data_IF_176301281090
#
_entry.id   IF_176301281090
#
_cell.length_a   1.000
_cell.length_b   1.000
_cell.length_c   1.000
_cell.angle_alpha   90.00
_cell.angle_beta   90.00
_cell.angle_gamma   90.00
#
_symmetry.space_group_name_H-M   'P 1'
#
loop_
_entity.id
_entity.type
_entity.pdbx_description
1 polymer ?
#
# COMPACT_ATOMS: atom_id res chain seq x y z
N UNK A 1 -3.05 53.01 44.91
CA UNK A 1 -3.56 53.07 43.47
C UNK A 1 -2.71 53.33 42.53
N UNK A 2 -2.87 52.82 41.47
CA UNK A 2 -2.62 52.88 40.49
C UNK A 2 -2.68 51.64 39.58
N UNK A 3 -3.95 51.40 38.89
CA UNK A 3 -4.34 50.21 38.16
C UNK A 3 -4.34 50.43 36.97
N UNK A 4 -2.82 49.25 36.56
CA UNK A 4 -2.42 49.69 34.80
C UNK A 4 -2.99 48.44 34.04
N UNK A 5 -4.46 48.85 33.09
CA UNK A 5 -5.09 48.23 32.66
C UNK A 5 -4.37 47.76 30.89
N UNK A 6 -3.97 46.65 31.18
CA UNK A 6 -3.64 46.07 29.96
C UNK A 6 -4.33 45.38 29.04
N UNK A 7 -5.35 45.85 28.07
CA UNK A 7 -5.77 45.18 27.24
C UNK A 7 -5.11 44.46 26.16
N UNK A 8 -5.55 42.87 25.85
CA UNK A 8 -4.38 42.68 24.60
C UNK A 8 -5.09 43.15 23.20
N UNK A 9 -4.20 42.80 22.57
CA UNK A 9 -5.01 43.79 20.94
C UNK A 9 -5.03 42.18 20.23
N UNK A 10 -6.13 42.18 19.96
CA UNK A 10 -6.93 40.85 18.98
C UNK A 10 -5.90 41.36 17.64
N UNK A 11 -5.32 40.13 17.18
CA UNK A 11 -5.09 40.07 15.76
C UNK A 11 -5.94 39.09 15.00
N UNK A 12 -6.35 39.05 14.31
CA UNK A 12 -7.63 38.19 13.35
C UNK A 12 -6.99 37.29 12.39
N UNK A 13 -5.64 37.50 12.53
CA UNK A 13 -4.89 36.41 11.45
C UNK A 13 -4.88 35.07 12.11
N UNK A 14 -4.51 34.68 13.51
CA UNK A 14 -4.25 33.90 14.28
C UNK A 14 -5.25 32.59 14.02
N UNK A 15 -5.51 31.55 13.22
CA UNK A 15 -5.90 30.36 13.24
C UNK A 15 -5.57 29.67 13.51
N UNK A 16 -5.85 29.00 14.58
CA UNK A 16 -5.06 27.78 15.63
C UNK A 16 -5.17 26.83 14.33
N UNK A 17 -4.17 25.50 14.50
CA UNK A 17 -3.78 24.41 14.22
C UNK A 17 -4.97 23.30 14.03
N UNK A 18 -5.72 23.75 15.67
CA UNK A 18 -6.91 22.50 15.99
C UNK A 18 -8.07 22.69 15.19
N UNK A 19 -8.27 24.17 14.52
CA UNK A 19 -9.82 24.14 13.60
C UNK A 19 -9.48 23.68 12.18
N UNK A 20 -8.61 22.72 11.77
CA UNK A 20 -8.68 21.84 10.50
C UNK A 20 -8.98 20.77 10.60
N UNK A 21 -9.31 20.42 11.80
CA UNK A 21 -9.39 18.56 12.38
C UNK A 21 -11.00 18.28 12.06
N UNK A 22 -12.26 18.81 11.72
CA UNK A 22 -13.33 18.99 12.12
C UNK A 22 -14.13 18.71 10.48
N UNK A 23 -13.75 18.65 9.62
CA UNK A 23 -14.56 18.40 7.98
C UNK A 23 -14.18 17.35 6.96
N UNK A 24 -13.58 16.05 7.93
CA UNK A 24 -13.59 14.88 7.05
C UNK A 24 -15.26 14.10 7.44
N UNK A 25 -16.11 14.06 7.30
CA UNK A 25 -17.20 13.49 7.47
C UNK A 25 -17.88 13.70 6.32
N UNK A 26 -18.04 13.58 4.91
CA UNK A 26 -18.67 13.24 3.92
C UNK A 26 -17.80 13.12 3.05
N UNK A 27 -17.54 12.16 2.29
CA UNK A 27 -16.59 12.17 0.76
C UNK A 27 -16.84 11.07 0.27
N UNK A 28 -17.53 11.09 -1.09
CA UNK A 28 -18.61 9.94 -1.40
C UNK A 28 -17.03 9.16 -2.22
N UNK A 29 -17.74 7.71 -2.59
CA UNK A 29 -17.08 6.92 -3.35
C UNK A 29 -15.93 7.37 -4.72
N UNK A 30 -14.24 7.20 -4.67
CA UNK A 30 -13.80 7.63 -5.44
C UNK A 30 -13.94 6.47 -6.93
N UNK A 31 -14.34 7.20 -8.10
CA UNK A 31 -13.97 6.60 -9.46
C UNK A 31 -12.92 5.64 -9.31
N UNK A 32 -13.73 4.04 -10.05
CA UNK A 32 -12.52 3.01 -9.48
C UNK A 32 -11.74 3.50 -11.30
N UNK A 33 -10.28 3.28 -11.13
CA UNK A 33 -9.30 3.22 -11.85
C UNK A 33 -10.04 2.30 -13.03
N UNK A 34 -9.44 2.81 -14.36
CA UNK A 34 -10.06 2.01 -15.45
C UNK A 34 -9.42 1.22 -16.00
N UNK A 35 -8.31 0.56 -15.40
CA UNK A 35 -7.32 -0.06 -15.89
C UNK A 35 -7.89 -1.72 -15.14
N UNK A 36 -8.64 -1.54 -14.27
CA UNK A 36 -9.02 -3.00 -13.38
C UNK A 36 -10.09 -3.46 -13.97
N UNK A 37 -11.12 -2.74 -15.36
CA UNK A 37 -12.26 -3.25 -16.24
C UNK A 37 -12.39 -3.88 -17.22
N UNK A 38 -11.16 -4.04 -17.59
CA UNK A 38 -10.50 -4.59 -19.19
C UNK A 38 -9.69 -6.31 -18.75
N UNK A 39 -9.32 -6.14 -17.89
CA UNK A 39 -7.90 -7.65 -17.26
C UNK A 39 -9.33 -8.99 -17.03
N UNK A 40 -9.50 -9.83 -17.76
CA UNK A 40 -9.92 -11.09 -17.22
C UNK A 40 -9.21 -11.76 -16.46
N UNK A 41 -9.51 -11.56 -15.14
CA UNK A 41 -8.70 -12.06 -13.68
C UNK A 41 -9.40 -13.71 -13.82
N UNK A 42 -8.29 -14.75 -13.44
CA UNK A 42 -8.16 -16.07 -13.27
C UNK A 42 -9.06 -16.64 -11.50
N UNK A 43 -8.25 -15.91 -11.28
CA UNK A 43 -7.81 -16.31 -9.79
C UNK A 43 -9.39 -15.07 -8.51
N UNK A 44 -9.93 -16.08 -8.09
CA UNK A 44 -11.01 -16.12 -7.79
C UNK A 44 -11.25 -14.83 -6.45
N UNK A 45 -10.01 -14.36 -5.90
CA UNK A 45 -9.39 -13.86 -4.68
C UNK A 45 -10.07 -12.17 -5.42
N UNK A 46 -9.37 -12.47 -6.29
CA UNK A 46 -9.09 -10.63 -7.23
C UNK A 46 -10.38 -10.61 -8.13
N UNK A 47 -10.99 -11.47 -8.41
CA UNK A 47 -12.64 -11.41 -8.72
C UNK A 47 -13.10 -10.63 -8.08
N UNK A 48 -13.62 -11.71 -6.53
CA UNK A 48 -14.12 -11.53 -5.73
C UNK A 48 -14.26 -10.19 -4.90
N UNK A 49 -13.14 -9.62 -4.81
CA UNK A 49 -12.65 -8.58 -4.14
C UNK A 49 -12.66 -7.17 -4.77
N UNK A 50 -12.71 -7.77 -6.45
CA UNK A 50 -12.86 -6.35 -7.22
C UNK A 50 -14.73 -6.39 -7.36
N UNK A 51 -15.63 -7.56 -7.60
CA UNK A 51 -17.08 -7.57 -7.09
C UNK A 51 -17.37 -6.65 -5.74
N UNK A 52 -16.67 -7.04 -4.55
CA UNK A 52 -16.89 -6.24 -3.35
C UNK A 52 -16.58 -4.68 -3.24
N UNK A 53 -15.91 -4.37 -4.51
CA UNK A 53 -15.88 -2.86 -4.88
C UNK A 53 -14.21 -2.43 -4.44
N UNK A 54 -13.00 -3.67 -4.06
CA UNK A 54 -12.12 -3.20 -3.50
C UNK A 54 -11.29 -2.56 -4.97
N UNK A 55 -10.90 -1.33 -4.65
CA UNK A 55 -9.87 -0.43 -4.92
C UNK A 55 -8.43 -0.73 -4.46
N UNK A 56 -7.14 -1.60 -5.64
CA UNK A 56 -6.19 -1.42 -5.28
C UNK A 56 -5.73 -0.56 -5.47
N UNK A 57 -4.61 0.30 -4.32
CA UNK A 57 -3.98 1.24 -4.58
C UNK A 57 -2.41 0.90 -3.95
N UNK A 58 -1.42 1.52 -4.48
CA UNK A 58 -0.28 1.55 -3.49
C UNK A 58 0.03 2.25 -2.68
N UNK A 59 -0.07 2.51 -1.43
CA UNK A 59 0.07 3.82 -0.65
C UNK A 59 1.92 3.91 -0.10
N UNK A 60 2.73 3.42 -0.61
CA UNK A 60 3.79 2.73 -0.32
C UNK A 60 4.81 4.19 0.38
N UNK A 61 4.18 5.04 -0.26
CA UNK A 61 5.13 6.47 -0.61
C UNK A 61 4.48 7.38 0.67
N UNK A 62 2.90 7.29 0.79
CA UNK A 62 2.51 7.74 2.04
C UNK A 62 3.54 7.57 3.47
N UNK A 63 4.19 5.93 3.26
CA UNK A 63 4.41 5.57 4.90
C UNK A 63 6.01 5.65 4.71
N UNK A 64 6.12 5.52 3.30
CA UNK A 64 8.02 5.59 3.07
C UNK A 64 8.37 7.18 3.45
N UNK A 65 7.90 8.33 2.82
CA UNK A 65 8.05 9.74 3.23
C UNK A 65 8.63 9.82 4.40
N UNK A 66 8.20 9.65 5.66
CA UNK A 66 8.34 9.96 6.97
C UNK A 66 9.92 9.35 7.05
N UNK A 67 10.76 9.30 5.99
CA UNK A 67 12.18 8.78 6.32
C UNK A 67 13.05 10.19 5.71
N UNK A 68 12.26 10.54 5.18
CA UNK A 68 12.95 12.16 4.65
C UNK A 68 12.26 13.54 5.37
N UNK A 69 12.05 13.10 6.74
CA UNK A 69 10.83 14.17 7.07
C UNK A 69 11.97 15.35 8.29
N UNK A 70 13.40 14.69 8.38
CA UNK A 70 13.65 15.66 9.14
C UNK A 70 15.26 16.30 8.05
N UNK A 71 15.31 17.66 8.59
CA UNK A 71 16.39 18.43 7.09
C UNK A 71 17.81 17.62 6.91
N UNK A 72 17.95 16.94 8.05
CA UNK A 72 19.58 16.12 8.06
C UNK A 72 19.28 14.73 7.15
N UNK A 73 17.49 14.55 7.05
CA UNK A 73 17.73 13.64 5.59
C UNK A 73 17.91 14.08 4.29
N UNK A 74 17.07 15.44 4.29
CA UNK A 74 16.77 15.73 2.86
C UNK A 74 18.66 16.42 2.29
N UNK A 75 19.33 16.75 3.40
CA UNK A 75 20.44 16.90 2.71
C UNK A 75 21.79 15.58 2.69
N UNK A 76 21.51 14.44 3.37
CA UNK A 76 21.88 13.54 3.16
C UNK A 76 21.76 12.68 1.70
N UNK A 77 22.55 13.21 1.02
CA UNK A 77 22.67 12.66 -0.45
C UNK A 77 22.59 11.81 -1.30
N UNK A 78 23.27 10.51 -0.23
CA UNK A 78 23.03 9.20 -0.66
C UNK A 78 21.36 8.46 -0.52
N UNK A 79 20.83 9.21 1.03
CA UNK A 79 19.86 8.54 1.37
C UNK A 79 18.56 9.44 0.16
N UNK A 80 18.69 10.89 -0.59
CA UNK A 80 18.17 11.34 -1.45
C UNK A 80 18.14 10.77 -2.32
N UNK A 81 19.02 10.30 -3.22
CA UNK A 81 19.04 9.18 -4.14
C UNK A 81 19.10 7.87 -4.57
N UNK A 82 18.64 7.27 -2.64
CA UNK A 82 18.54 5.70 -2.43
C UNK A 82 17.03 5.67 -2.44
N UNK A 83 16.30 7.23 -2.17
CA UNK A 83 14.89 6.88 -2.35
C UNK A 83 14.17 7.42 -3.05
N UNK A 84 15.11 7.52 -4.08
CA UNK A 84 14.37 7.54 -5.68
C UNK A 84 13.69 6.21 -6.06
N UNK A 85 14.48 4.75 -5.64
CA UNK A 85 13.84 4.00 -6.01
C UNK A 85 12.58 3.44 -5.61
N UNK A 86 11.96 4.04 -4.15
CA UNK A 86 11.03 4.31 -3.72
C UNK A 86 9.70 4.76 -4.34
N UNK A 87 10.58 6.59 -4.90
CA UNK A 87 9.51 6.80 -5.86
C UNK A 87 9.34 6.29 -7.02
N UNK A 88 9.89 5.65 -7.52
CA UNK A 88 10.06 4.68 -9.14
C UNK A 88 8.96 3.87 -9.07
N UNK A 89 8.12 3.67 -7.64
CA UNK A 89 7.13 2.31 -7.39
C UNK A 89 8.19 1.20 -7.13
N UNK A 90 9.33 0.94 -7.01
CA UNK A 90 9.47 -0.51 -6.46
C UNK A 90 9.42 -0.67 -5.12
N UNK A 91 8.49 -0.08 -4.30
CA UNK A 91 7.87 -0.02 -3.58
C UNK A 91 6.56 -0.49 -3.48
N UNK A 92 5.54 -1.44 -3.11
CA UNK A 92 4.34 -1.45 -2.78
C UNK A 92 3.39 -1.59 -1.33
N UNK A 93 2.52 -1.22 -1.08
CA UNK A 93 2.16 -1.47 -0.19
C UNK A 93 0.72 -1.23 0.00
N UNK A 94 -0.09 -2.09 0.09
CA UNK A 94 -1.97 -1.77 -0.13
C UNK A 94 -2.68 -2.77 0.54
N UNK A 95 -3.64 -1.67 1.36
CA UNK A 95 -4.77 -2.05 2.31
C UNK A 95 -5.90 -3.13 1.62
N UNK A 96 -6.13 -3.95 2.93
CA UNK A 96 -7.17 -4.59 2.33
C UNK A 96 -7.23 -5.36 0.91
N UNK A 97 -5.76 -6.25 0.75
CA UNK A 97 -5.67 -6.56 -0.90
C UNK A 97 -6.24 -7.84 -0.68
N UNK A 98 -6.12 -8.97 -0.26
CA UNK A 98 -6.38 -10.44 0.31
C UNK A 98 -7.88 -10.53 1.03
N UNK A 99 -8.49 -9.45 1.58
CA UNK A 99 -9.58 -9.41 2.67
C UNK A 99 -9.92 -8.10 2.63
N UNK A 100 -11.11 -7.76 3.21
CA UNK A 100 -11.20 -6.31 4.38
C UNK A 100 -10.54 -7.15 5.54
N UNK A 101 -9.85 -5.57 6.27
CA UNK A 101 -9.72 -5.79 7.62
C UNK A 101 -9.98 -6.73 8.88
N UNK A 102 -11.14 -6.32 8.71
CA UNK A 102 -12.12 -7.17 9.60
C UNK A 102 -12.86 -8.65 9.46
N UNK A 103 -12.46 -8.81 8.00
CA UNK A 103 -12.70 -10.44 7.78
C UNK A 103 -11.69 -11.20 8.10
N UNK A 104 -11.71 -12.16 8.93
CA UNK A 104 -10.72 -13.07 9.20
C UNK A 104 -11.15 -14.90 8.26
N UNK A 105 -11.94 -14.79 7.58
CA UNK A 105 -12.69 -15.95 6.91
C UNK A 105 -11.41 -16.82 6.40
N UNK A 106 -10.31 -16.10 5.66
CA UNK A 106 -9.16 -16.55 5.02
C UNK A 106 -8.47 -17.30 6.02
N UNK A 107 -7.84 -16.32 7.15
CA UNK A 107 -7.07 -16.50 8.37
C UNK A 107 -7.74 -17.90 8.61
N UNK A 108 -9.42 -18.08 8.94
CA UNK A 108 -9.68 -18.85 10.14
C UNK A 108 -9.71 -20.20 9.01
N UNK A 109 -10.00 -20.26 7.99
CA UNK A 109 -9.56 -21.46 6.51
C UNK A 109 -8.21 -21.85 6.58
N UNK A 110 -6.85 -21.01 6.71
CA UNK A 110 -5.95 -21.45 6.62
C UNK A 110 -5.61 -22.16 8.03
N UNK A 111 -5.58 -21.61 9.24
CA UNK A 111 -5.93 -22.34 9.91
C UNK A 111 -5.73 -23.47 10.27
N UNK A 112 -7.37 -24.00 10.09
CA UNK A 112 -7.87 -25.17 10.00
C UNK A 112 -6.96 -25.93 8.97
N UNK A 113 -6.81 -25.79 7.71
CA UNK A 113 -6.06 -26.48 7.31
C UNK A 113 -4.32 -26.72 7.91
N UNK A 114 -4.21 -26.04 8.02
CA UNK A 114 -2.57 -26.26 8.71
C UNK A 114 -2.99 -27.01 9.93
N UNK A 115 -3.83 -26.65 10.95
CA UNK A 115 -3.64 -27.94 11.86
C UNK A 115 -4.15 -29.04 11.36
N UNK A 116 -5.06 -29.26 9.95
CA UNK A 116 -5.63 -30.43 9.36
C UNK A 116 -4.50 -31.36 8.81
N UNK A 117 -3.82 -30.81 8.52
CA UNK A 117 -2.68 -31.24 7.48
C UNK A 117 -1.53 -31.60 8.55
N UNK A 118 -0.88 -30.70 9.59
CA UNK A 118 -0.33 -30.79 10.59
C UNK A 118 0.26 -31.95 11.91
N UNK A 119 -1.17 -32.03 12.25
CA UNK A 119 -1.60 -32.26 12.93
C UNK A 119 -1.42 -31.23 14.52
N UNK A 120 -1.07 -30.28 14.32
CA UNK A 120 -0.16 -29.14 14.85
C UNK A 120 -1.23 -28.47 15.58
N UNK A 121 -1.62 -28.78 17.19
CA UNK A 121 -2.70 -27.64 17.65
C UNK A 121 -1.96 -26.31 17.75
N UNK A 122 -2.60 -25.10 17.26
CA UNK A 122 -1.87 -24.10 16.56
C UNK A 122 -2.89 -23.19 17.92
N UNK A 123 -2.84 -23.11 18.87
CA UNK A 123 -3.03 -22.70 20.19
C UNK A 123 -2.15 -22.08 21.32
N UNK A 124 -2.53 -21.20 22.02
CA UNK A 124 -1.02 -20.19 22.48
C UNK A 124 -0.27 -20.89 23.01
N UNK A 125 -0.51 -22.24 23.40
CA UNK A 125 0.91 -23.22 24.57
C UNK A 125 0.64 -24.51 23.58
N UNK A 126 0.58 -24.75 22.46
CA UNK A 126 1.19 -25.76 21.27
C UNK A 126 0.92 -25.55 19.93
N UNK A 127 2.55 -25.82 19.41
CA UNK A 127 2.45 -25.71 18.29
C UNK A 127 4.13 -25.97 18.02
N UNK A 128 4.61 -27.29 17.50
CA UNK A 128 5.94 -28.27 17.21
C UNK A 128 6.71 -27.23 16.74
N UNK A 129 7.81 -27.50 17.36
CA UNK A 129 9.05 -26.97 17.09
C UNK A 129 9.60 -25.41 17.87
N UNK A 130 9.56 -25.19 18.96
CA UNK A 130 10.11 -23.65 19.08
C UNK A 130 11.40 -23.70 18.11
N UNK A 131 11.60 -22.72 17.48
CA UNK A 131 12.43 -22.02 16.80
C UNK A 131 11.98 -20.56 17.63
N UNK A 132 13.08 -19.85 18.34
CA UNK A 132 12.82 -19.19 19.09
C UNK A 132 12.92 -17.80 18.41
N UNK A 133 12.08 -17.78 17.41
CA UNK A 133 12.16 -16.67 16.63
C UNK A 133 10.47 -16.38 15.95
N UNK A 134 10.39 -17.03 15.08
CA UNK A 134 8.74 -17.69 14.60
C UNK A 134 8.55 -18.83 13.37
N UNK A 135 7.47 -19.54 13.88
CA UNK A 135 7.33 -20.69 13.05
C UNK A 135 7.44 -20.23 11.44
N UNK A 136 7.80 -21.66 10.61
CA UNK A 136 8.06 -21.42 9.33
C UNK A 136 7.83 -22.84 8.47
N UNK A 137 6.68 -22.48 7.67
CA UNK A 137 6.74 -23.54 6.73
C UNK A 137 7.38 -23.26 4.92
N UNK A 138 8.42 -24.26 4.45
CA UNK A 138 8.98 -23.67 3.20
C UNK A 138 8.21 -24.11 2.01
N UNK A 139 7.77 -23.37 0.73
CA UNK A 139 6.97 -24.00 -0.04
C UNK A 139 5.78 -24.64 0.61
N UNK A 140 4.38 -24.48 1.47
CA UNK A 140 3.51 -25.52 1.40
C UNK A 140 2.30 -25.57 0.96
N UNK A 141 2.65 -25.65 -0.56
CA UNK A 141 1.72 -25.51 -1.68
C UNK A 141 1.02 -27.00 -1.99
N UNK A 142 1.54 -27.98 -0.80
CA UNK A 142 0.40 -29.22 -0.49
C UNK A 142 -0.21 -28.86 0.83
N UNK A 143 -0.51 -28.46 1.78
CA UNK A 143 -0.65 -28.39 2.49
C UNK A 143 -2.00 -27.67 2.78
N UNK A 144 -2.05 -26.84 2.40
CA UNK A 144 -3.56 -25.41 2.36
C UNK A 144 -3.34 -25.02 0.98
N UNK A 145 -4.95 -25.35 0.47
CA UNK A 145 -5.58 -24.60 -0.66
C UNK A 145 -6.06 -23.28 -0.13
N UNK A 146 -5.70 -22.95 0.75
CA UNK A 146 -6.36 -21.06 1.02
C UNK A 146 -5.01 -20.34 0.22
N UNK A 147 -3.85 -21.30 1.45
CA UNK A 147 -2.56 -20.33 1.12
C UNK A 147 -2.29 -20.78 -0.64
N UNK A 148 -2.17 -22.08 -1.42
CA UNK A 148 -2.20 -21.66 -2.90
C UNK A 148 -2.96 -20.71 -3.40
N UNK A 149 -4.39 -20.84 -3.51
CA UNK A 149 -4.96 -19.70 -3.84
C UNK A 149 -4.52 -17.95 -3.52
N UNK A 150 -3.98 -17.67 -2.72
CA UNK A 150 -3.12 -16.59 -1.98
C UNK A 150 -2.07 -16.21 -3.14
N UNK A 151 -1.17 -17.71 -3.22
CA UNK A 151 0.27 -17.45 -3.96
C UNK A 151 -0.32 -17.33 -5.27
N UNK A 152 -1.31 -17.72 -6.14
CA UNK A 152 -1.99 -17.51 -7.40
C UNK A 152 -2.51 -16.21 -7.56
N UNK A 153 -2.97 -15.29 -6.49
CA UNK A 153 -3.60 -13.96 -6.53
C UNK A 153 -2.13 -13.12 -6.81
N UNK A 154 -1.30 -13.58 -5.96
CA UNK A 154 0.08 -12.81 -6.10
C UNK A 154 1.05 -13.10 -7.36
N UNK A 155 1.14 -13.90 -7.71
CA UNK A 155 1.69 -14.43 -9.23
C UNK A 155 0.80 -13.79 -10.20
N UNK A 156 -0.75 -13.75 -10.11
CA UNK A 156 -1.64 -13.12 -11.25
C UNK A 156 -1.39 -11.65 -11.32
N UNK A 157 -1.92 -11.19 -10.07
CA UNK A 157 -2.00 -9.31 -9.69
C UNK A 157 -0.21 -9.04 -9.90
N UNK A 158 0.95 -9.15 -9.94
CA UNK A 158 1.73 -8.59 -9.86
C UNK A 158 2.67 -8.93 -11.18
N UNK A 159 2.29 -10.04 -12.11
CA UNK A 159 2.78 -10.80 -13.03
C UNK A 159 4.29 -11.21 -12.75
N UNK A 160 4.11 -11.80 -11.47
CA UNK A 160 5.47 -12.90 -11.36
C UNK A 160 5.62 -14.54 -11.35
N UNK A 161 6.48 -14.96 -12.29
CA UNK A 161 6.81 -16.28 -11.55
C UNK A 161 7.24 -16.41 -10.58
N UNK A 162 6.56 -17.27 -9.58
CA UNK A 162 7.01 -17.41 -8.34
C UNK A 162 8.04 -18.92 -8.11
N UNK A 163 8.66 -18.62 -7.57
CA UNK A 163 10.17 -19.74 -7.31
C UNK A 163 10.49 -20.21 -6.46
N UNK A 164 10.01 -19.01 -5.17
CA UNK A 164 9.28 -19.96 -3.74
C UNK A 164 8.35 -19.11 -2.54
N UNK A 165 8.45 -19.66 -1.72
CA UNK A 165 7.45 -19.42 -0.61
C UNK A 165 7.57 -19.58 0.25
N UNK A 166 7.56 -18.84 1.63
CA UNK A 166 7.10 -19.30 2.55
C UNK A 166 6.02 -18.49 3.23
N UNK A 167 5.33 -19.50 4.42
CA UNK A 167 4.50 -19.45 5.57
C UNK A 167 5.20 -18.94 6.86
N UNK A 168 4.73 -17.71 7.71
CA UNK A 168 5.35 -17.56 8.54
C UNK A 168 4.85 -17.51 9.72
N UNK A 169 4.05 -18.33 10.52
CA UNK A 169 3.50 -17.91 11.62
C UNK A 169 3.56 -17.37 13.22
N UNK A 170 3.20 -16.67 13.43
CA UNK A 170 3.60 -15.80 14.52
C UNK A 170 2.78 -15.59 15.81
N UNK A 171 2.62 -16.75 16.63
CA UNK A 171 1.75 -16.96 17.36
C UNK A 171 1.45 -15.82 18.54
N UNK A 172 2.19 -15.07 18.60
CA UNK A 172 1.68 -13.59 19.65
C UNK A 172 2.89 -12.44 19.42
N UNK A 173 2.73 -11.37 20.10
CA UNK A 173 3.86 -10.21 19.82
C UNK A 173 5.56 -10.71 20.40
N UNK A 174 5.31 -11.94 21.28
CA UNK A 174 7.05 -12.18 21.43
C UNK A 174 7.48 -12.50 20.14
N UNK A 175 7.18 -13.33 19.13
CA UNK A 175 7.76 -13.72 17.82
C UNK A 175 8.06 -12.79 17.11
N UNK A 176 9.25 -12.72 16.69
CA UNK A 176 10.05 -11.30 15.49
C UNK A 176 10.70 -12.40 14.48
N UNK A 177 11.07 -11.42 13.20
CA UNK A 177 12.39 -11.64 12.37
C UNK A 177 13.22 -10.11 12.22
N UNK A 178 14.52 -10.62 12.89
CA UNK A 178 15.91 -9.79 12.85
C UNK A 178 15.30 -8.71 10.97
N UNK A 179 16.56 -7.86 10.80
CA UNK A 179 16.14 -6.46 9.84
C UNK A 179 17.36 -7.88 9.26
N UNK A 180 16.95 -8.15 7.88
CA UNK A 180 18.02 -8.89 6.91
C UNK A 180 17.30 -8.24 5.56
N UNK A 181 18.65 -8.33 4.79
CA UNK A 181 17.91 -8.89 3.56
C UNK A 181 17.91 -9.75 3.00
N UNK A 182 16.90 -10.29 1.91
CA UNK A 182 16.05 -11.35 1.03
C UNK A 182 17.28 -11.45 0.63
N UNK A 183 17.57 -13.66 0.63
CA UNK A 183 18.51 -14.27 0.26
C UNK A 183 18.19 -14.30 -1.24
N UNK A 184 19.08 -14.32 -2.40
CA UNK A 184 18.33 -14.43 -3.67
C UNK A 184 19.11 -15.90 -3.96
N UNK A 185 18.30 -17.14 -3.80
CA UNK A 185 18.96 -18.25 -3.22
C UNK A 185 18.65 -19.11 -4.90
N UNK A 186 17.57 -18.78 -5.84
CA UNK A 186 17.70 -19.69 -7.13
C UNK A 186 17.97 -19.04 -8.17
N UNK A 187 18.83 -19.78 -9.18
CA UNK A 187 19.30 -19.44 -10.19
C UNK A 187 20.91 -18.69 -10.58
N UNK A 188 20.82 -18.94 -11.62
CA UNK A 188 22.32 -18.21 -12.12
C UNK A 188 21.85 -16.64 -12.36
N UNK A 189 22.72 -15.71 -12.17
CA UNK A 189 22.75 -14.24 -12.63
C UNK A 189 20.96 -13.64 -13.47
N UNK A 190 20.79 -14.51 -14.28
CA UNK A 190 19.95 -14.70 -15.29
C UNK A 190 18.42 -14.57 -14.82
N UNK A 191 18.59 -15.50 -14.04
CA UNK A 191 17.15 -16.22 -13.30
C UNK A 191 16.99 -16.08 -12.37
N UNK A 192 17.79 -14.99 -11.60
CA UNK A 192 17.38 -14.57 -9.87
C UNK A 192 16.17 -13.88 -9.61
N UNK A 193 15.64 -14.20 -8.90
CA UNK A 193 14.46 -13.52 -8.24
C UNK A 193 14.65 -11.82 -7.78
N UNK A 194 13.89 -11.25 -8.64
CA UNK A 194 13.87 -9.73 -8.10
C UNK A 194 12.68 -8.81 -7.86
N UNK A 195 11.66 -10.23 -7.11
CA UNK A 195 10.68 -9.52 -7.17
C UNK A 195 10.32 -10.20 -5.44
N UNK A 196 10.26 -9.34 -4.63
CA UNK A 196 9.46 -9.80 -3.43
C UNK A 196 8.07 -9.63 -3.17
N UNK A 197 7.20 -10.47 -2.69
CA UNK A 197 6.02 -9.62 -2.60
C UNK A 197 5.03 -10.81 -1.01
N UNK A 198 4.60 -10.01 -0.12
CA UNK A 198 3.63 -10.68 0.90
C UNK A 198 2.80 -10.12 1.53
N UNK A 199 1.74 -11.26 2.03
CA UNK A 199 0.72 -10.62 2.81
C UNK A 199 0.39 -11.01 3.87
N UNK A 200 -0.19 -10.40 4.47
CA UNK A 200 -0.65 -10.18 6.18
C UNK A 200 -2.26 -10.83 6.05
N UNK A 201 -2.34 -12.13 7.20
CA UNK A 201 -3.55 -12.52 7.42
C UNK A 201 -3.12 -12.77 9.27
N UNK A 202 -4.71 -12.36 10.02
CA UNK A 202 -4.56 -11.90 11.14
C UNK A 202 -4.04 -10.63 11.79
N UNK A 203 -3.33 -10.88 12.68
CA UNK A 203 -3.33 -9.66 14.20
C UNK A 203 -1.80 -9.16 14.09
N UNK A 204 -2.31 -7.62 14.00
CA UNK A 204 -1.38 -6.17 13.47
C UNK A 204 -0.15 -6.23 13.81
N UNK A 205 0.89 -6.17 12.71
CA UNK A 205 1.74 -5.74 13.13
C UNK A 205 3.00 -4.83 12.35
N UNK A 206 4.45 -4.81 12.47
CA UNK A 206 4.78 -3.77 11.42
C UNK A 206 5.70 -4.65 11.26
N UNK A 207 5.96 -4.12 9.44
CA UNK A 207 7.23 -4.36 8.98
C UNK A 207 7.68 -3.50 8.60
N UNK A 208 9.15 -3.25 9.35
CA UNK A 208 9.84 -1.86 9.59
C UNK A 208 11.40 -1.98 8.23
N UNK A 209 11.36 -1.11 7.26
CA UNK A 209 12.49 -1.05 6.32
C UNK A 209 13.43 -0.18 6.99
N UNK A 210 14.84 -0.51 7.27
CA UNK A 210 15.66 0.51 7.41
C UNK A 210 16.93 1.07 6.07
N UNK A 211 17.26 1.50 5.98
CA UNK A 211 17.90 2.19 5.10
C UNK A 211 19.19 1.81 5.53
N UNK A 212 19.71 1.28 5.04
CA UNK A 212 21.46 0.45 4.90
C UNK A 212 22.83 1.53 5.09
N UNK A 213 22.70 2.50 4.60
CA UNK A 213 23.79 3.81 5.16
C UNK A 213 23.06 4.71 6.04
N UNK A 214 21.80 5.25 5.98
CA UNK A 214 21.91 5.95 6.92
C UNK A 214 21.38 5.95 8.37
N UNK A 215 20.71 4.44 8.42
CA UNK A 215 20.39 4.04 9.30
C UNK A 215 18.51 4.47 9.53
N UNK A 216 18.08 5.04 8.54
CA UNK A 216 16.86 5.53 8.76
C UNK A 216 16.35 4.84 8.24
N UNK A 217 14.70 4.81 8.99
CA UNK A 217 13.81 3.62 9.24
C UNK A 217 12.53 4.24 8.51
N UNK A 218 11.59 3.42 7.67
CA UNK A 218 10.25 3.64 7.87
C UNK A 218 9.54 2.26 8.14
N UNK A 219 7.58 2.34 7.70
CA UNK A 219 7.62 0.96 8.17
C UNK A 219 6.02 0.85 7.28
N UNK A 220 5.31 -0.50 7.14
CA UNK A 220 4.06 -0.38 7.29
C UNK A 220 3.54 -1.21 8.22
N UNK A 221 2.70 -0.29 8.28
CA UNK A 221 1.61 -1.43 9.77
C UNK A 221 0.85 -2.31 8.55
N UNK A 222 1.36 -3.60 9.09
CA UNK A 222 1.20 -4.93 8.64
C UNK A 222 -0.79 -5.45 9.16
N UNK A 223 -2.00 -5.07 8.58
CA UNK A 223 -3.17 -5.73 9.31
C UNK A 223 -3.80 -6.68 8.90
N UNK A 224 -4.78 -6.94 8.92
CA UNK A 224 -5.40 -8.22 8.19
C UNK A 224 -5.92 -8.46 6.49
N UNK A 225 -5.24 -8.98 5.84
CA UNK A 225 -5.62 -8.79 4.48
C UNK A 225 -4.83 -7.58 3.56
N UNK A 226 -3.70 -7.29 4.05
CA UNK A 226 -2.76 -6.15 3.70
C UNK A 226 -1.69 -6.53 2.83
N UNK A 227 -0.87 -6.29 1.51
CA UNK A 227 -0.13 -6.96 0.76
C UNK A 227 0.99 -5.61 1.00
N UNK A 228 1.91 -6.14 0.74
CA UNK A 228 3.25 -5.49 0.31
C UNK A 228 4.34 -6.03 -0.68
N UNK A 229 5.19 -5.31 -1.10
CA UNK A 229 5.88 -5.84 -2.14
C UNK A 229 7.32 -5.05 -2.26
N UNK A 230 8.39 -5.43 -2.55
CA UNK A 230 9.65 -4.39 -3.25
C UNK A 230 10.40 -5.36 -4.44
N UNK A 231 11.08 -4.83 -4.87
CA UNK A 231 11.93 -4.91 -6.12
C UNK A 231 13.48 -5.16 -4.86
N UNK A 232 14.31 -5.94 -6.21
CA UNK A 232 16.05 -6.18 -6.16
C UNK A 232 16.68 -5.09 -6.18
N UNK A 233 16.41 -4.16 -6.36
CA UNK A 233 16.96 -2.70 -5.91
C UNK A 233 16.78 -2.37 -4.66
N UNK A 234 15.40 -2.17 -3.96
CA UNK A 234 14.96 -1.72 -2.37
C UNK A 234 15.34 -2.83 -1.63
N UNK A 235 15.51 -4.49 -1.92
CA UNK A 235 16.08 -5.22 -1.10
C UNK A 235 17.30 -5.08 -0.93
N UNK A 236 18.42 -4.26 -2.16
CA UNK A 236 19.82 -3.85 -1.71
C UNK A 236 20.17 -2.69 -1.00
N UNK A 237 19.28 -2.25 -0.92
CA UNK A 237 19.35 -0.53 0.13
C UNK A 237 18.83 -0.37 1.30
N UNK A 238 17.90 -1.69 1.54
CA UNK A 238 16.90 -1.32 2.78
C UNK A 238 17.15 -2.92 3.59
N UNK A 239 17.33 -3.03 4.92
CA UNK A 239 16.97 -4.30 5.37
C UNK A 239 15.53 -4.16 5.68
N UNK A 240 14.87 -5.62 5.90
CA UNK A 240 13.77 -5.46 6.59
C UNK A 240 13.83 -6.50 7.64
N UNK A 241 12.60 -6.28 8.53
CA UNK A 241 12.04 -6.73 9.60
C UNK A 241 10.85 -6.61 10.41
N UNK A 242 10.48 -7.67 11.45
CA UNK A 242 9.23 -7.49 12.20
C UNK A 242 9.75 -7.54 13.63
N UNK A 243 9.43 -6.23 14.41
CA UNK A 243 10.13 -6.08 15.88
C UNK A 243 9.23 -6.64 16.85
N UNK A 244 9.46 -7.01 17.49
CA UNK A 244 8.51 -7.49 19.04
C UNK A 244 7.62 -6.76 18.84
N UNK A 245 6.40 -6.87 19.42
CA UNK A 245 5.84 -6.17 20.15
C UNK A 245 4.91 -6.48 22.01
N UNK A 246 5.56 -5.91 22.60
CA UNK A 246 5.53 -5.88 24.02
C UNK A 246 3.89 -5.74 24.46
N UNK A 247 3.08 -5.34 23.86
CA UNK A 247 1.78 -5.46 24.34
C UNK A 247 0.75 -6.86 23.93
N UNK A 248 0.13 -7.51 24.96
CA UNK A 248 -0.75 -8.13 24.25
C UNK A 248 -1.40 -8.40 22.63
N UNK A 249 -1.28 -9.67 21.80
CA UNK A 249 -1.54 -9.29 20.59
C UNK A 249 -2.09 -10.76 19.64
N UNK A 250 -2.53 -10.80 19.20
CA UNK A 250 -2.94 -12.47 18.67
C UNK A 250 -1.96 -12.60 18.01
N UNK A 251 -2.36 -14.21 17.00
CA UNK A 251 -1.05 -14.81 16.37
C UNK A 251 -1.43 -13.96 14.95
N UNK A 252 -0.75 -14.42 13.77
CA UNK A 252 -0.76 -13.58 12.41
C UNK A 252 -0.30 -14.94 11.46
N UNK A 253 -0.30 -14.74 10.35
CA UNK A 253 0.67 -15.43 9.42
C UNK A 253 0.92 -14.45 8.32
N UNK A 254 2.16 -14.85 7.97
CA UNK A 254 2.83 -13.51 6.86
C UNK A 254 3.76 -14.75 5.46
N UNK A 255 2.71 -14.53 4.74
CA UNK A 255 2.95 -15.60 3.68
C UNK A 255 3.55 -14.47 2.29
N UNK A 256 4.62 -15.18 1.73
CA UNK A 256 5.57 -14.67 1.15
C UNK A 256 5.95 -15.19 -0.03
N UNK A 257 6.25 -14.74 -1.04
CA UNK A 257 6.48 -15.37 -2.31
C UNK A 257 7.63 -14.30 -2.80
N UNK A 258 8.67 -15.34 -3.37
CA UNK A 258 9.74 -15.00 -3.84
C UNK A 258 9.52 -15.20 -5.10
N UNK A 259 10.42 -14.04 -6.45
CA UNK A 259 9.96 -14.72 -8.16
C UNK A 259 10.77 -13.71 -8.87
N UNK A 260 10.11 -13.70 -10.21
CA UNK A 260 10.71 -12.89 -11.33
C UNK A 260 9.16 -12.59 -11.66
N UNK A 261 9.30 -11.14 -11.74
CA UNK A 261 8.47 -10.61 -12.52
C UNK A 261 8.34 -10.62 -14.85
N UNK A 262 7.35 -11.39 -14.71
CA UNK A 262 7.47 -11.76 -16.45
C UNK A 262 7.68 -10.65 -17.27
N UNK A 263 6.67 -8.86 -17.00
CA UNK A 263 6.90 -8.25 -17.82
C UNK A 263 6.75 -6.68 -16.47
N UNK A 264 7.66 -5.80 -16.93
CA UNK A 264 7.65 -4.35 -16.02
C UNK A 264 5.93 -3.95 -16.16
N UNK A 265 5.77 -3.30 -15.64
CA UNK A 265 4.44 -2.77 -15.32
C UNK A 265 3.98 -1.89 -13.72
N UNK A 266 2.96 -1.29 -13.58
CA UNK A 266 2.96 -0.17 -12.81
C UNK A 266 2.72 -0.64 -11.24
N UNK A 267 1.80 -1.92 -11.47
CA UNK A 267 1.88 -3.12 -10.46
C UNK A 267 3.14 -3.61 -9.61
N UNK A 268 4.68 -3.65 -10.39
CA UNK A 268 5.65 -4.79 -9.86
C UNK A 268 6.55 -3.73 -9.99
N UNK A 269 6.59 -2.31 -9.78
CA UNK A 269 7.99 -1.62 -10.42
C UNK A 269 8.35 -0.95 -11.15
N UNK A 270 7.24 -1.40 -12.19
CA UNK A 270 7.69 -1.24 -13.65
C UNK A 270 7.09 0.34 -13.94
N UNK A 271 7.56 1.62 -14.55
CA UNK A 271 7.68 2.56 -14.56
C UNK A 271 5.81 3.14 -15.40
N UNK A 272 4.98 3.73 -14.64
CA UNK A 272 3.88 4.31 -14.72
C UNK A 272 3.90 4.94 -15.86
N UNK A 273 2.87 4.65 -16.95
CA UNK A 273 2.70 5.22 -18.13
C UNK A 273 2.56 6.80 -18.46
N UNK A 274 1.56 6.70 -17.02
CA UNK A 274 0.64 8.37 -16.89
C UNK A 274 1.09 9.17 -15.93
N UNK A 275 1.07 8.52 -14.88
CA UNK A 275 1.56 9.35 -13.48
C UNK A 275 2.91 9.37 -13.02
N UNK A 276 3.53 8.41 -13.42
CA UNK A 276 5.06 8.70 -13.02
C UNK A 276 5.78 9.17 -13.84
N UNK A 277 5.19 8.83 -15.32
CA UNK A 277 5.37 9.88 -16.61
C UNK A 277 5.14 11.36 -16.56
N UNK A 278 4.07 12.23 -15.47
CA UNK A 278 4.23 13.20 -15.44
C UNK A 278 5.21 13.43 -14.54
N UNK A 279 5.29 12.69 -13.44
CA UNK A 279 6.81 13.00 -12.55
C UNK A 279 8.39 13.15 -13.30
N UNK A 280 7.99 12.40 -14.73
CA UNK A 280 9.70 12.16 -15.41
C UNK A 280 9.49 13.25 -15.92
N UNK A 281 8.09 14.00 -16.10
CA UNK A 281 7.89 15.21 -17.43
C UNK A 281 8.35 16.34 -16.82
N UNK A 282 7.74 16.09 -14.95
CA UNK A 282 8.01 17.47 -14.05
C UNK A 282 9.37 17.38 -13.97
N UNK A 283 10.09 18.85 -14.14
CA UNK A 283 11.47 18.81 -14.07
C UNK A 283 11.54 19.09 -12.36
N UNK A 284 12.04 17.94 -11.67
CA UNK A 284 12.00 17.70 -10.25
C UNK A 284 13.49 18.59 -10.03
N UNK A 285 13.41 19.55 -10.02
CA UNK A 285 15.32 20.45 -9.54
C UNK A 285 15.51 20.38 -8.27
N UNK A 286 14.41 20.42 -7.47
CA UNK A 286 14.61 20.50 -6.27
C UNK A 286 13.76 19.30 -5.47
N UNK A 287 14.16 18.97 -3.94
CA UNK A 287 13.87 18.19 -2.95
C UNK A 287 12.06 18.50 -2.80
N UNK A 288 12.30 19.80 -2.42
CA UNK A 288 10.62 20.71 -2.80
C UNK A 288 9.62 20.15 -3.39
N UNK A 289 10.38 19.84 -4.80
CA UNK A 289 9.62 19.70 -6.07
C UNK A 289 8.35 18.07 -5.93
N UNK A 290 9.45 17.56 -5.46
CA UNK A 290 10.12 15.78 -5.32
C UNK A 290 8.59 15.77 -4.06
N UNK A 291 8.98 16.44 -2.82
CA UNK A 291 7.95 16.56 -1.51
C UNK A 291 6.33 17.00 -2.13
N UNK A 292 5.87 17.94 -3.04
CA UNK A 292 4.66 18.68 -3.01
C UNK A 292 4.59 17.76 -4.25
N UNK A 293 4.91 17.66 -5.29
CA UNK A 293 4.64 15.91 -6.22
C UNK A 293 3.99 14.66 -5.19
N UNK A 294 5.09 14.49 -4.48
CA UNK A 294 4.27 13.21 -3.53
C UNK A 294 2.93 13.80 -2.80
N UNK A 295 3.18 14.68 -2.65
CA UNK A 295 2.25 15.54 -1.61
C UNK A 295 0.33 15.42 -2.24
N UNK A 296 0.63 15.93 -3.39
CA UNK A 296 -0.18 15.76 -4.58
C UNK A 296 -0.99 15.04 -5.40
N UNK A 297 0.31 13.62 -4.87
CA UNK A 297 -0.46 12.50 -5.20
C UNK A 297 -1.65 12.16 -4.41
N UNK A 298 -1.06 12.43 -3.05
CA UNK A 298 -2.16 12.03 -1.91
C UNK A 298 -3.09 12.89 -1.59
N UNK A 299 -3.66 14.26 -2.29
CA UNK A 299 -4.55 15.30 -1.93
C UNK A 299 -5.48 15.18 -3.24
N UNK A 300 -5.77 14.26 -3.93
CA UNK A 300 -6.72 14.61 -4.93
C UNK A 300 -8.14 14.78 -4.60
N UNK A 301 -8.64 16.31 -4.11
CA UNK A 301 -10.02 16.76 -3.79
C UNK A 301 -10.30 16.52 -5.71
N UNK A 302 -11.86 16.61 -5.72
CA UNK A 302 -12.16 16.34 -7.52
C UNK A 302 -12.14 17.81 -7.88
N UNK A 303 -10.92 18.43 -8.99
CA UNK A 303 -11.46 19.39 -9.75
C UNK A 303 -12.42 19.60 -10.15
N UNK A 304 -13.04 20.73 -10.00
CA UNK A 304 -14.33 21.56 -10.64
C UNK A 304 -14.29 21.68 -11.92
N UNK A 305 -15.06 21.02 -12.28
CA UNK A 305 -15.16 21.31 -13.66
C UNK A 305 -15.57 22.18 -14.28
N UNK A 306 -14.35 23.08 -15.00
CA UNK A 306 -15.02 24.44 -15.68
C UNK A 306 -15.75 24.03 -16.95
N UNK A 307 -17.45 24.61 -16.36
CA UNK A 307 -18.49 24.54 -17.56
C UNK A 307 -17.81 25.66 -18.14
N UNK A 308 -17.83 25.54 -19.64
CA UNK A 308 -17.95 25.75 -20.65
C UNK A 308 -19.46 25.32 -21.17
N UNK A 309 -20.11 26.68 -20.60
CA UNK A 309 -21.89 26.29 -21.97
C UNK A 309 -21.36 26.72 -23.14
N UNK A 310 -21.66 25.75 -23.53
CA UNK A 310 -21.92 26.89 -25.18
C UNK A 310 -23.29 27.15 -25.15
N UNK A 311 -23.17 28.58 -24.86
CA UNK A 311 -24.87 29.07 -25.18
C UNK A 311 -24.66 29.42 -26.62
N UNK A 312 -25.98 28.54 -27.69
CA UNK A 312 -25.97 28.70 -29.00
C UNK A 312 -26.90 30.10 -28.71
N UNK A 313 -26.62 31.23 -29.23
CA UNK A 313 -27.26 32.75 -29.87
C UNK A 313 -28.34 32.31 -30.86
N UNK A 314 -29.19 32.11 -30.36
CA UNK A 314 -30.45 31.90 -31.20
C UNK A 314 -31.06 33.41 -31.17
N UNK A 315 -30.92 33.83 -32.10
CA UNK A 315 -31.71 35.38 -32.21
C UNK A 315 -32.94 35.05 -33.42
N UNK A 316 -33.82 35.35 -32.51
CA UNK A 316 -34.92 36.02 -33.35
C UNK A 316 -35.98 36.57 -32.30
N UNK A 317 -37.12 37.96 -32.58
CA UNK A 317 -37.27 38.42 -32.01
C UNK A 317 -38.32 38.86 -32.50
N UNK A 318 -39.53 38.46 -32.37
CA UNK A 318 -40.80 39.14 -32.35
C UNK A 318 -42.30 38.93 -33.51
N UNK A 319 -42.94 38.49 -33.82
CA UNK A 319 -44.26 39.33 -33.77
C UNK A 319 -45.58 38.59 -33.02
N UNK A 320 -46.19 38.89 -32.60
CA UNK A 320 -47.64 38.63 -32.20
C UNK A 320 -48.80 39.23 -33.60
N UNK A 321 -49.48 38.10 -33.90
CA UNK A 321 -50.92 38.34 -33.79
C UNK A 321 -51.98 37.20 -34.01
N UNK A 322 -53.25 37.17 -32.92
CA UNK A 322 -54.49 36.88 -32.91
C UNK A 322 -54.74 36.76 -34.15
N UNK A 323 -55.41 35.51 -34.41
CA UNK A 323 -56.72 35.10 -34.49
C UNK A 323 -57.36 33.83 -35.21
N UNK A 324 -58.26 33.30 -34.55
CA UNK A 324 -59.36 33.03 -35.07
C UNK A 324 -58.97 31.41 -36.27
N UNK A 325 -60.16 30.20 -36.51
CA UNK A 325 -61.17 29.90 -35.41
C UNK A 325 -61.74 28.50 -36.78
N UNK A 326 -61.95 27.40 -36.42
CA UNK A 326 -62.55 26.00 -36.88
C UNK A 326 -62.00 25.46 -38.08
N UNK A 327 -62.77 23.74 -37.74
CA UNK A 327 -62.32 22.94 -39.05
C UNK A 327 -60.97 22.68 -38.89
#
# INVERSE_FOLDING_TARGET
>A
MFHCLLTPLFDPHRRTIHDMLAVARSAGAPTAGKENADATWKNTLIVDRLREGAVFQNIALTHAADIMRSESARIDAQLAEDFTAILRGNTVYMRNFVCAETDFTLYDQMKAELIHSTGASMSGEGGLIEWSKHQVFDNPTDISPTFNLIIDMLAEYFDVDVYATRLNYYRDGSQWKPQHHDSHAYGGRAEREDFTVGITLGSNRKLVFIHEASKREFNFPQTNGDCFAFTGEVNRLFTHGVPRVHAPIGDRFSIIAWGRRRSLNERNGGVPNTQASMLASATIETMEDAVTAAQSLVSVQPTAARLSNSASVNKNPAAKKKKQRLQ
#
